data_IF_716739720078
#
_entry.id   IF_716739720078
#
_cell.length_a   1.000
_cell.length_b   1.000
_cell.length_c   1.000
_cell.angle_alpha   90.00
_cell.angle_beta   90.00
_cell.angle_gamma   90.00
#
_symmetry.space_group_name_H-M   'P 1'
#
loop_
_entity.id
_entity.type
_entity.pdbx_description
1 polymer ?
#
# COMPACT_ATOMS: atom_id res chain seq x y z
N UNK A 1 11.45 -11.67 -4.24
CA UNK A 1 9.95 -11.45 -3.49
C UNK A 1 9.19 -12.24 -4.44
N UNK A 2 8.29 -12.96 -3.50
CA UNK A 2 7.28 -14.25 -4.06
C UNK A 2 6.52 -13.87 -2.88
N UNK A 3 5.14 -13.98 -3.93
CA UNK A 3 3.80 -13.76 -2.93
C UNK A 3 2.75 -14.68 -3.91
N UNK A 4 2.45 -15.76 -2.93
CA UNK A 4 1.25 -16.55 -2.92
C UNK A 4 -0.03 -15.92 -2.54
N UNK A 5 -1.22 -15.95 -3.60
CA UNK A 5 -2.49 -15.67 -3.17
C UNK A 5 -3.41 -16.82 -3.48
N UNK A 6 -4.11 -17.61 -2.08
CA UNK A 6 -4.99 -18.42 -2.73
C UNK A 6 -6.08 -17.75 -1.85
N UNK A 7 -7.24 -16.99 -1.69
CA UNK A 7 -7.99 -17.16 -0.90
C UNK A 7 -9.26 -16.86 -1.62
N UNK A 8 -10.36 -17.01 -0.60
CA UNK A 8 -12.28 -16.72 -1.01
C UNK A 8 -12.49 -15.54 0.22
N UNK A 9 -13.26 -15.13 -0.22
CA UNK A 9 -14.21 -14.37 0.15
C UNK A 9 -15.57 -13.65 0.02
N UNK A 10 -16.58 -14.02 1.00
CA UNK A 10 -17.76 -14.03 0.11
C UNK A 10 -17.62 -12.26 0.72
N UNK A 11 -18.66 -11.75 -0.39
CA UNK A 11 -19.33 -10.48 -0.82
C UNK A 11 -20.33 -10.77 -0.93
N UNK A 12 -21.58 -9.47 -0.53
CA UNK A 12 -22.82 -9.21 -0.70
C UNK A 12 -23.10 -10.25 -1.63
N UNK A 13 -23.09 -10.25 -3.30
CA UNK A 13 -23.33 -10.41 -4.62
C UNK A 13 -22.61 -11.27 -5.26
N UNK A 14 -21.62 -11.48 -4.40
CA UNK A 14 -20.88 -12.83 -5.09
C UNK A 14 -19.93 -12.87 -4.03
N UNK A 15 -19.12 -14.48 -4.53
CA UNK A 15 -17.70 -14.84 -3.89
C UNK A 15 -16.13 -14.56 -4.42
N UNK A 16 -15.97 -13.36 -3.88
CA UNK A 16 -14.23 -13.49 -4.81
C UNK A 16 -13.33 -14.48 -4.54
N UNK A 17 -12.81 -14.82 -5.53
CA UNK A 17 -12.17 -16.24 -5.75
C UNK A 17 -10.49 -15.35 -5.92
N UNK A 18 -9.84 -15.21 -5.84
CA UNK A 18 -8.40 -14.75 -5.81
C UNK A 18 -7.18 -16.23 -5.74
N UNK A 19 -6.87 -16.40 -7.08
CA UNK A 19 -5.36 -17.67 -6.87
C UNK A 19 -4.66 -16.93 -8.02
N UNK A 20 -3.38 -16.60 -6.97
CA UNK A 20 -2.13 -16.18 -8.15
C UNK A 20 -1.15 -16.78 -7.29
N UNK A 21 0.21 -16.25 -8.19
CA UNK A 21 1.38 -16.32 -7.77
C UNK A 21 2.42 -15.21 -8.58
N UNK A 22 3.21 -14.21 -7.31
CA UNK A 22 4.30 -13.42 -8.26
C UNK A 22 5.73 -13.58 -7.58
N UNK A 23 6.29 -13.45 -8.80
CA UNK A 23 7.70 -13.86 -8.46
C UNK A 23 8.69 -12.71 -8.90
N UNK A 24 9.44 -11.47 -8.17
CA UNK A 24 10.36 -10.89 -8.64
C UNK A 24 9.59 -9.71 -9.95
N UNK A 25 8.24 -9.99 -10.18
CA UNK A 25 7.42 -8.91 -11.33
C UNK A 25 6.67 -8.27 -10.78
N UNK A 26 5.97 -7.28 -11.91
CA UNK A 26 4.67 -6.85 -11.24
C UNK A 26 3.25 -7.52 -11.90
N UNK A 27 1.90 -7.47 -11.30
CA UNK A 27 0.78 -8.12 -11.24
C UNK A 27 -0.33 -6.69 -11.74
N UNK A 28 -1.01 -6.38 -13.00
CA UNK A 28 -1.99 -5.76 -12.96
C UNK A 28 -3.30 -6.70 -13.01
N UNK A 29 -4.27 -6.23 -11.73
CA UNK A 29 -5.69 -7.03 -11.91
C UNK A 29 -6.58 -6.09 -12.50
N UNK A 30 -7.13 -6.53 -13.76
CA UNK A 30 -7.97 -5.79 -14.49
C UNK A 30 -9.49 -6.26 -14.23
N UNK A 31 -10.29 -5.26 -14.55
CA UNK A 31 -11.84 -5.56 -14.30
C UNK A 31 -12.81 -4.84 -14.22
N UNK A 32 -14.03 -4.85 -14.19
CA UNK A 32 -15.18 -4.17 -14.12
C UNK A 32 -14.79 -3.35 -12.61
N UNK A 33 -15.68 -1.88 -12.49
CA UNK A 33 -15.71 -1.29 -11.03
C UNK A 33 -16.69 -2.34 -9.90
N UNK A 34 -16.12 -2.99 -9.00
CA UNK A 34 -16.68 -3.88 -8.52
C UNK A 34 -16.95 -5.59 -8.30
N UNK A 35 -15.44 -5.61 -9.46
CA UNK A 35 -15.00 -7.16 -9.64
C UNK A 35 -14.18 -7.73 -8.25
N UNK A 36 -13.89 -6.62 -7.08
CA UNK A 36 -13.08 -7.24 -5.87
C UNK A 36 -11.71 -7.06 -5.70
N UNK A 37 -11.18 -5.95 -7.04
CA UNK A 37 -9.63 -5.67 -6.99
C UNK A 37 -8.97 -5.10 -6.10
N UNK A 38 -10.07 -4.40 -5.36
CA UNK A 38 -9.65 -3.79 -4.38
C UNK A 38 -10.07 -4.52 -2.72
N UNK A 39 -10.57 -5.47 -2.89
CA UNK A 39 -10.98 -6.10 -1.86
C UNK A 39 -9.50 -7.13 -1.51
N UNK A 40 -9.17 -7.62 -2.79
CA UNK A 40 -8.19 -8.48 -3.01
C UNK A 40 -6.90 -7.88 -2.63
N UNK A 41 -6.34 -6.66 -2.91
CA UNK A 41 -5.46 -6.30 -2.24
C UNK A 41 -5.38 -5.68 -0.58
N UNK A 42 -6.80 -5.34 -0.12
CA UNK A 42 -6.95 -5.47 1.24
C UNK A 42 -6.89 -6.40 2.15
N UNK A 43 -7.45 -7.54 1.75
CA UNK A 43 -7.19 -8.84 1.77
C UNK A 43 -5.65 -9.37 2.12
N UNK A 44 -4.91 -8.78 1.01
CA UNK A 44 -3.25 -9.26 0.75
C UNK A 44 -2.96 -8.08 1.92
N UNK A 45 -2.87 -7.11 2.51
CA UNK A 45 -2.56 -5.98 3.16
C UNK A 45 -3.31 -6.32 4.22
N UNK A 46 -4.08 -7.07 4.97
CA UNK A 46 -4.60 -7.45 6.25
C UNK A 46 -5.36 -6.33 6.70
N UNK A 47 -6.37 -5.77 5.76
CA UNK A 47 -7.10 -4.40 6.06
C UNK A 47 -8.81 -5.18 5.90
N UNK A 48 -8.63 -6.15 5.77
CA UNK A 48 -9.49 -7.17 5.41
C UNK A 48 -9.46 -8.86 5.52
N UNK A 49 -9.96 -9.64 6.11
CA UNK A 49 -9.64 -10.90 6.57
C UNK A 49 -10.40 -11.68 5.49
N UNK A 50 -9.79 -12.70 4.82
CA UNK A 50 -10.68 -13.36 3.44
C UNK A 50 -11.41 -14.39 4.85
N UNK A 51 -12.32 -15.20 4.27
CA UNK A 51 -13.36 -16.49 4.78
C UNK A 51 -12.38 -17.66 4.47
N UNK A 52 -11.52 -17.83 3.77
CA UNK A 52 -10.53 -19.07 3.23
C UNK A 52 -9.36 -19.20 2.49
N UNK A 53 -8.55 -19.75 2.52
CA UNK A 53 -7.77 -20.23 2.08
C UNK A 53 -5.84 -19.80 2.69
N UNK A 54 -5.12 -19.03 1.95
CA UNK A 54 -3.67 -18.66 2.17
C UNK A 54 -3.03 -17.35 1.43
N UNK A 55 -1.93 -16.64 2.58
CA UNK A 55 -1.22 -15.42 1.50
C UNK A 55 -0.17 -16.37 2.40
N UNK A 56 0.55 -16.10 1.70
CA UNK A 56 2.13 -16.23 1.57
C UNK A 56 3.01 -15.26 1.12
N UNK A 57 3.74 -14.42 1.67
CA UNK A 57 5.30 -13.64 1.19
C UNK A 57 6.07 -13.84 1.84
N UNK A 58 7.28 -14.15 0.53
CA UNK A 58 8.48 -14.22 1.02
C UNK A 58 8.85 -15.79 1.96
N UNK A 59 7.37 -16.75 1.68
CA UNK A 59 7.78 -17.91 2.53
C UNK A 59 7.14 -17.81 4.06
N UNK A 60 7.01 -16.37 4.20
CA UNK A 60 6.04 -15.96 5.81
C UNK A 60 4.60 -16.01 5.29
N UNK A 61 3.68 -16.87 6.38
CA UNK A 61 2.55 -16.91 6.37
C UNK A 61 2.11 -15.68 6.81
N UNK A 62 1.26 -15.13 5.96
CA UNK A 62 0.78 -13.37 6.41
C UNK A 62 -0.99 -13.94 7.16
N UNK A 63 -1.72 -15.49 6.46
CA UNK A 63 -2.98 -15.29 6.51
C UNK A 63 -2.95 -17.10 6.41
N UNK A 64 -3.44 -17.57 7.37
CA UNK A 64 -4.05 -19.09 7.13
C UNK A 64 -5.12 -19.26 8.22
N UNK A 65 -6.51 -19.75 7.13
CA UNK A 65 -7.71 -19.84 7.71
C UNK A 65 -7.46 -21.50 8.69
N UNK A 66 -7.17 -22.35 7.39
CA UNK A 66 -6.76 -23.59 8.47
C UNK A 66 -5.83 -23.78 9.75
N UNK A 67 -4.74 -22.84 9.47
CA UNK A 67 -3.85 -22.83 11.01
C UNK A 67 -4.60 -21.93 12.10
N UNK A 68 -5.21 -20.85 11.86
CA UNK A 68 -5.62 -19.88 12.31
C UNK A 68 -4.74 -18.70 12.58
N UNK A 69 -3.71 -18.54 11.71
CA UNK A 69 -2.81 -17.42 11.05
C UNK A 69 -3.48 -15.98 10.75
N UNK A 70 -3.26 -14.82 11.24
CA UNK A 70 -3.77 -13.69 10.49
C UNK A 70 -3.34 -12.49 11.09
N UNK A 71 -2.02 -12.48 10.60
CA UNK A 71 -1.21 -11.25 11.04
C UNK A 71 -1.74 -9.81 10.39
N UNK A 72 -1.92 -8.89 11.59
CA UNK A 72 -2.09 -7.74 11.52
C UNK A 72 -1.20 -6.43 10.32
N UNK A 73 -2.07 -5.94 9.52
CA UNK A 73 -1.33 -4.77 8.96
C UNK A 73 0.17 -4.71 9.07
N UNK A 74 0.55 -3.94 10.57
CA UNK A 74 1.83 -3.58 10.42
C UNK A 74 2.68 -4.62 10.40
N UNK A 75 2.23 -5.78 10.64
CA UNK A 75 3.20 -6.70 10.79
C UNK A 75 3.57 -7.13 9.28
N UNK A 76 3.03 -7.41 8.25
CA UNK A 76 2.74 -8.07 6.56
C UNK A 76 3.78 -7.08 5.93
N UNK A 77 4.74 -6.36 6.31
CA UNK A 77 5.36 -6.00 5.42
C UNK A 77 5.23 -5.65 3.68
N UNK A 78 3.54 -5.20 3.87
CA UNK A 78 3.34 -4.56 2.81
C UNK A 78 2.98 -3.05 2.97
N UNK A 79 3.13 -2.57 1.68
CA UNK A 79 3.14 -0.88 1.59
C UNK A 79 1.48 -1.20 0.68
N UNK A 80 1.01 -0.59 1.24
CA UNK A 80 -0.66 -0.14 0.77
C UNK A 80 -1.18 1.47 -0.04
N UNK A 81 -1.14 1.74 -1.42
CA UNK A 81 -1.55 3.05 -1.97
C UNK A 81 -3.16 3.16 -1.85
N UNK A 82 -3.73 3.64 -0.91
CA UNK A 82 -5.27 4.27 -0.97
C UNK A 82 -5.63 4.78 -2.34
N UNK A 83 -6.58 4.54 -3.05
CA UNK A 83 -7.09 5.59 -3.89
C UNK A 83 -6.92 7.27 -3.52
N UNK A 84 -7.50 7.52 -2.27
CA UNK A 84 -7.40 8.77 -1.73
C UNK A 84 -6.14 9.27 -0.96
N UNK A 85 -4.86 8.64 -1.24
CA UNK A 85 -3.39 8.60 -0.49
C UNK A 85 -3.65 8.40 0.87
N UNK A 86 -4.74 8.84 1.69
CA UNK A 86 -4.69 8.43 3.16
C UNK A 86 -3.63 9.02 3.92
N UNK A 87 -3.43 10.36 3.12
CA UNK A 87 -2.32 11.10 4.44
C UNK A 87 -3.05 11.71 5.67
N UNK A 88 -2.30 12.12 6.58
CA UNK A 88 -2.55 12.58 7.92
C UNK A 88 -2.53 14.22 7.84
N UNK A 89 -4.19 14.37 7.68
CA UNK A 89 -4.26 15.89 7.15
C UNK A 89 -3.68 16.51 8.15
N UNK A 90 -3.34 16.46 9.29
CA UNK A 90 -3.07 17.43 10.31
C UNK A 90 -1.44 17.22 10.62
N UNK A 91 -1.18 16.22 10.23
CA UNK A 91 0.83 16.03 9.99
C UNK A 91 1.45 16.90 8.62
N UNK A 92 2.54 17.01 8.81
CA UNK A 92 3.15 17.72 7.64
C UNK A 92 3.75 17.27 7.10
N UNK A 93 4.13 17.30 5.36
CA UNK A 93 5.05 16.19 4.59
C UNK A 93 6.30 15.28 5.27
N UNK A 94 7.06 15.60 6.20
CA UNK A 94 7.77 15.26 7.08
C UNK A 94 7.13 14.27 8.17
N UNK A 95 6.39 14.91 8.88
CA UNK A 95 5.73 13.87 9.77
C UNK A 95 4.73 12.71 9.23
N UNK A 96 4.36 13.00 8.02
CA UNK A 96 3.70 12.23 7.18
C UNK A 96 4.56 10.48 7.15
N UNK A 97 5.40 11.35 6.23
CA UNK A 97 6.78 10.26 5.93
C UNK A 97 7.61 9.39 7.09
N UNK A 98 7.73 10.69 8.29
CA UNK A 98 8.87 9.79 9.59
C UNK A 98 7.69 8.70 10.60
N UNK A 99 6.06 9.30 10.47
CA UNK A 99 5.73 9.03 11.65
C UNK A 99 5.70 7.03 11.50
N UNK A 100 5.83 6.12 10.86
CA UNK A 100 5.85 5.04 10.56
C UNK A 100 7.34 4.47 10.57
N UNK A 101 7.99 5.29 11.00
CA UNK A 101 9.46 4.39 11.21
C UNK A 101 10.20 4.37 12.30
N UNK A 102 10.44 3.27 12.46
CA UNK A 102 11.07 2.66 13.73
C UNK A 102 12.67 2.90 13.82
N UNK A 103 13.71 3.51 14.86
CA UNK A 103 15.27 3.59 14.82
C UNK A 103 15.27 4.82 15.48
N UNK A 104 16.81 5.21 14.97
CA UNK A 104 17.17 6.65 16.13
C UNK A 104 16.94 7.53 15.21
N UNK A 105 16.82 9.08 16.02
CA UNK A 105 16.39 10.42 14.90
C UNK A 105 17.51 10.52 13.90
N UNK A 106 18.78 9.85 14.15
CA UNK A 106 20.00 10.28 12.84
C UNK A 106 19.11 9.76 11.78
N UNK A 107 18.75 8.11 11.71
CA UNK A 107 17.93 6.99 10.93
C UNK A 107 16.70 7.54 10.31
N UNK A 108 15.76 8.28 10.90
CA UNK A 108 15.09 8.85 10.40
C UNK A 108 15.33 9.96 9.63
N UNK A 109 16.15 10.88 10.10
CA UNK A 109 16.36 11.97 9.30
C UNK A 109 16.94 11.53 7.94
N UNK A 110 17.75 10.49 7.68
CA UNK A 110 18.70 10.07 6.96
C UNK A 110 17.38 9.24 5.79
N UNK A 111 16.62 8.56 5.82
CA UNK A 111 15.55 7.85 5.70
C UNK A 111 14.63 8.94 4.73
N UNK A 112 14.37 9.72 5.76
CA UNK A 112 13.53 11.41 5.22
C UNK A 112 14.46 12.10 4.58
N UNK A 113 15.62 12.61 4.45
CA UNK A 113 16.41 12.98 3.04
C UNK A 113 16.33 12.03 1.98
N UNK A 114 16.68 11.01 2.17
CA UNK A 114 16.48 10.19 0.61
C UNK A 114 15.24 9.99 0.17
N UNK A 115 13.95 9.80 1.10
CA UNK A 115 12.69 9.99 -0.01
C UNK A 115 12.52 11.33 -0.98
N UNK A 116 12.86 12.55 0.37
CA UNK A 116 12.32 13.68 -0.13
C UNK A 116 12.64 14.15 -1.12
N UNK A 117 14.40 13.94 -1.78
CA UNK A 117 15.32 13.45 -3.30
C UNK A 117 14.88 12.37 -4.38
N UNK A 118 14.61 11.79 -3.56
CA UNK A 118 13.71 10.59 -4.40
C UNK A 118 12.79 11.31 -4.74
N UNK A 119 11.55 11.65 -4.84
CA UNK A 119 10.51 11.83 -4.72
C UNK A 119 9.87 13.59 -5.12
N UNK A 120 11.01 14.31 -5.45
CA UNK A 120 10.87 15.88 -5.23
C UNK A 120 10.25 16.53 -4.24
N UNK A 121 10.11 16.24 -3.14
CA UNK A 121 9.62 16.95 -2.43
C UNK A 121 10.42 17.84 -1.48
N UNK A 122 11.26 18.41 -2.01
CA UNK A 122 12.37 19.77 -1.47
C UNK A 122 11.23 20.66 -1.03
N UNK A 123 11.23 21.70 -0.19
CA UNK A 123 10.92 22.83 -0.10
C UNK A 123 9.09 22.66 0.39
N UNK A 124 8.92 20.91 0.38
CA UNK A 124 7.30 21.28 1.02
C UNK A 124 7.92 20.42 2.25
N UNK A 125 8.56 20.07 2.91
CA UNK A 125 8.58 19.58 4.11
C UNK A 125 7.78 19.64 5.07
N UNK A 126 7.36 21.04 4.83
CA UNK A 126 6.45 21.63 6.52
C UNK A 126 5.24 21.73 5.52
N UNK A 127 5.08 21.76 4.55
CA UNK A 127 3.82 21.81 4.13
C UNK A 127 2.52 20.50 4.59
N UNK A 128 1.55 21.21 5.28
CA UNK A 128 0.19 19.94 5.05
C UNK A 128 -0.09 19.57 3.91
N UNK A 129 -0.99 18.39 4.13
CA UNK A 129 -1.25 17.78 2.79
C UNK A 129 -2.80 18.76 2.08
N UNK A 130 -3.18 19.89 2.84
CA UNK A 130 -4.30 20.27 2.14
C UNK A 130 -3.58 21.76 1.41
N UNK A 131 -2.32 21.44 1.80
CA UNK A 131 -1.67 22.95 0.52
C UNK A 131 -0.83 22.28 -0.50
N UNK A 132 -1.09 20.84 -0.84
CA UNK A 132 -0.31 20.46 -1.95
C UNK A 132 -1.21 20.02 -3.11
N UNK A 133 -0.68 20.07 -4.17
CA UNK A 133 -1.58 19.56 -5.51
C UNK A 133 -1.68 17.89 -5.18
N UNK A 134 -2.96 17.01 -5.85
CA UNK A 134 -2.69 16.09 -6.07
C UNK A 134 -1.59 14.79 -6.29
N UNK A 135 -0.66 15.46 -7.24
CA UNK A 135 0.61 14.81 -7.62
C UNK A 135 1.41 15.04 -6.41
N UNK A 136 1.48 16.19 -5.66
CA UNK A 136 2.45 16.16 -4.43
C UNK A 136 2.05 15.32 -3.35
N UNK A 137 0.74 15.09 -3.36
CA UNK A 137 0.28 14.19 -2.29
C UNK A 137 0.17 13.10 -2.44
N UNK A 138 0.07 12.84 -3.77
CA UNK A 138 0.35 11.06 -3.85
C UNK A 138 1.59 10.54 -4.00
N UNK A 139 2.55 11.83 -4.17
CA UNK A 139 4.90 11.68 -3.82
C UNK A 139 4.06 11.30 -2.73
N UNK A 140 4.36 12.19 -1.63
CA UNK A 140 4.29 12.29 -0.22
C UNK A 140 3.80 10.86 -0.18
N UNK A 141 2.44 9.96 -0.22
CA UNK A 141 2.03 8.91 0.05
C UNK A 141 3.30 7.92 -0.51
N UNK A 142 3.92 7.94 -1.57
CA UNK A 142 4.69 6.89 -2.16
C UNK A 142 6.06 7.04 -0.83
N UNK A 143 6.62 7.96 -0.96
CA UNK A 143 7.11 8.46 0.10
C UNK A 143 7.05 7.65 1.22
N UNK A 144 6.07 8.15 2.27
CA UNK A 144 5.94 7.58 3.06
C UNK A 144 5.72 5.97 3.39
N UNK A 145 5.48 5.24 1.94
CA UNK A 145 5.47 3.93 2.23
C UNK A 145 6.53 2.94 2.01
N UNK A 146 7.26 3.76 1.11
CA UNK A 146 8.58 3.29 0.51
C UNK A 146 9.42 3.55 1.79
N UNK A 147 9.60 4.37 2.94
CA UNK A 147 10.82 5.20 4.18
C UNK A 147 10.54 3.57 4.84
N UNK A 148 8.96 2.81 4.80
CA UNK A 148 9.32 1.91 5.70
C UNK A 148 9.74 0.58 5.46
N UNK A 149 10.08 0.51 3.90
CA UNK A 149 10.66 -0.87 3.37
C UNK A 149 10.02 -1.70 3.52
N UNK A 150 8.82 -1.59 2.35
CA UNK A 150 7.41 -2.87 2.32
C UNK A 150 8.53 -3.75 1.01
N UNK A 151 8.34 -5.19 1.39
CA UNK A 151 8.65 -6.15 0.44
C UNK A 151 7.62 -6.55 -0.52
N UNK A 152 6.19 -5.65 -0.67
CA UNK A 152 5.52 -5.31 -1.85
C UNK A 152 4.59 -4.72 -1.68
N UNK A 153 4.55 -3.77 -3.21
CA UNK A 153 3.34 -2.62 -3.12
C UNK A 153 2.41 -3.06 -3.67
N UNK A 154 1.13 -2.63 -3.31
CA UNK A 154 -0.08 -2.72 -3.40
C UNK A 154 -0.99 -1.54 -3.79
N UNK A 155 -1.23 -1.20 -5.23
CA UNK A 155 -1.36 0.33 -5.28
C UNK A 155 -3.00 0.19 -5.83
N UNK A 156 -3.65 1.01 -5.11
CA UNK A 156 -5.23 0.70 -5.42
C UNK A 156 -5.78 1.75 -6.29
N UNK A 157 -5.66 1.73 -7.65
CA UNK A 157 -6.44 2.21 -8.67
C UNK A 157 -5.28 4.07 -8.20
N UNK A 158 -4.29 4.04 -8.65
CA UNK A 158 -3.18 5.00 -8.73
C UNK A 158 -2.93 6.24 -9.64
N UNK A 159 -3.41 5.57 -10.47
CA UNK A 159 -3.85 6.54 -11.87
C UNK A 159 -5.04 7.21 -11.78
N UNK A 160 -5.78 6.92 -10.36
CA UNK A 160 -7.53 8.24 -10.73
C UNK A 160 -7.62 9.20 -10.67
N UNK A 161 -6.57 9.56 -9.77
CA UNK A 161 -6.40 11.40 -9.73
C UNK A 161 -5.53 11.97 -10.67
N UNK A 162 -4.79 11.30 -11.95
CA UNK A 162 -4.24 11.67 -12.98
C UNK A 162 -5.40 12.89 -13.95
N UNK A 163 -5.32 13.91 -14.31
CA UNK A 163 -5.97 14.68 -15.11
C UNK A 163 -6.35 13.69 -16.21
N UNK A 164 -7.74 14.11 -16.91
CA UNK A 164 -8.32 13.19 -17.56
C UNK A 164 -7.38 13.71 -19.21
N UNK A 165 -7.04 14.87 -18.88
CA UNK A 165 -5.69 15.24 -20.35
C UNK A 165 -4.62 14.50 -20.63
N UNK A 166 -4.18 13.64 -19.51
CA UNK A 166 -3.28 12.59 -19.67
C UNK A 166 -3.37 11.18 -20.02
N UNK A 167 -4.87 11.17 -20.15
CA UNK A 167 -5.71 9.45 -20.65
C UNK A 167 -5.43 9.08 -21.92
N UNK A 168 -4.39 9.70 -22.43
CA UNK A 168 -4.26 8.80 -23.93
C UNK A 168 -3.11 9.24 -24.25
#
# INVERSE_FOLDING_TARGET
>A
MNLVVNIEKRLRDFTLCANFTLTDTTLALLGASGSGKSMTLKCIAGLETPDRGQIILNGRTLYDSSAGVNLPPQERSVGYLFQNYALFPNMTVRENIIFALDGSREEKERIFAENVARFSLEGLEDARPSALSGGQQQRVAFARILARGADVLLLDEPLSALDTHLKW
#
